data_IF_679465666731
#
_entry.id   IF_679465666731
#
_cell.length_a   1.000
_cell.length_b   1.000
_cell.length_c   1.000
_cell.angle_alpha   90.00
_cell.angle_beta   90.00
_cell.angle_gamma   90.00
#
_symmetry.space_group_name_H-M   'P 1'
#
loop_
_entity.id
_entity.type
_entity.pdbx_description
1 polymer ?
#
# COMPACT_ATOMS: atom_id res chain seq x y z
N UNK A 1 28.55 -8.38 0.08
CA UNK A 1 28.14 -9.06 1.13
C UNK A 1 27.95 -10.22 1.47
N UNK A 2 27.81 -11.02 0.32
CA UNK A 2 27.60 -12.53 0.59
C UNK A 2 26.02 -13.10 0.25
N UNK A 3 25.08 -11.79 0.78
CA UNK A 3 23.47 -12.22 0.92
C UNK A 3 22.71 -12.65 -0.33
N UNK A 4 22.33 -13.55 -0.17
CA UNK A 4 21.70 -14.11 -1.69
C UNK A 4 20.02 -13.27 -2.10
N UNK A 5 19.60 -13.29 -2.67
CA UNK A 5 18.74 -12.49 -3.27
C UNK A 5 17.48 -12.60 -2.50
N UNK A 6 17.24 -14.27 -2.16
CA UNK A 6 16.24 -14.98 -2.17
C UNK A 6 15.77 -14.52 -0.63
N UNK A 7 16.95 -13.80 0.25
CA UNK A 7 16.61 -13.15 1.52
C UNK A 7 16.45 -11.45 1.52
N UNK A 8 16.33 -10.85 0.57
CA UNK A 8 15.94 -9.50 -0.39
C UNK A 8 14.50 -8.94 0.29
N UNK A 9 14.10 -7.83 0.64
CA UNK A 9 12.94 -7.22 0.43
C UNK A 9 12.93 -5.74 0.11
N UNK A 10 12.63 -5.05 -1.27
CA UNK A 10 12.53 -3.99 -1.68
C UNK A 10 11.41 -2.92 -0.62
N UNK A 11 12.16 -2.20 -0.32
CA UNK A 11 11.13 -1.42 0.56
C UNK A 11 11.18 0.25 -0.29
N UNK A 12 10.26 0.51 -1.38
CA UNK A 12 10.09 1.77 -2.42
C UNK A 12 9.95 3.03 -1.66
N UNK A 13 10.20 2.55 -0.49
CA UNK A 13 9.68 3.81 0.58
C UNK A 13 8.44 4.18 0.29
N UNK A 14 7.09 3.48 1.43
CA UNK A 14 6.23 4.08 1.71
C UNK A 14 5.98 5.43 1.72
N UNK A 15 4.35 5.95 1.07
CA UNK A 15 3.52 7.22 1.43
C UNK A 15 2.38 6.63 1.69
N UNK A 16 1.74 7.71 2.54
CA UNK A 16 0.65 7.73 2.76
C UNK A 16 -0.56 8.00 2.08
N UNK A 17 -1.93 8.20 1.89
CA UNK A 17 -2.99 8.45 0.57
C UNK A 17 -3.17 9.91 1.12
N UNK A 18 -3.17 10.75 0.31
CA UNK A 18 -2.43 11.90 0.06
C UNK A 18 -1.39 12.66 0.83
N UNK A 19 -0.71 11.77 1.25
CA UNK A 19 0.59 12.30 1.67
C UNK A 19 2.14 11.34 0.88
N UNK A 20 1.91 11.77 -0.21
CA UNK A 20 3.05 10.55 -1.43
C UNK A 20 2.85 9.99 -1.72
N UNK A 21 1.43 8.98 -1.43
CA UNK A 21 1.24 7.83 -2.50
C UNK A 21 1.35 7.57 -3.72
N UNK A 22 1.09 8.39 -4.70
CA UNK A 22 1.26 9.09 -5.89
C UNK A 22 2.61 8.52 -6.35
N UNK A 23 3.91 8.89 -5.43
CA UNK A 23 5.06 8.88 -5.45
C UNK A 23 5.64 8.01 -5.66
N UNK A 24 5.29 6.72 -4.54
CA UNK A 24 5.49 5.37 -4.18
C UNK A 24 5.04 4.43 -5.12
N UNK A 25 3.83 4.83 -5.76
CA UNK A 25 2.45 4.26 -6.78
C UNK A 25 3.96 4.03 -8.04
N UNK A 26 4.35 5.54 -8.54
CA UNK A 26 4.66 5.38 -9.18
C UNK A 26 6.58 4.83 -9.52
N UNK A 27 6.81 4.86 -8.57
CA UNK A 27 8.27 3.96 -8.43
C UNK A 27 8.07 2.61 -8.20
N UNK A 28 6.96 2.47 -7.82
CA UNK A 28 6.73 0.73 -7.48
C UNK A 28 5.97 0.18 -8.99
N UNK A 29 5.65 0.96 -9.74
CA UNK A 29 5.50 0.78 -11.48
C UNK A 29 6.70 0.42 -12.28
N UNK A 30 7.28 1.24 -12.28
CA UNK A 30 8.66 1.32 -12.72
C UNK A 30 9.77 0.03 -12.73
N UNK A 31 9.67 -0.31 -11.04
CA UNK A 31 10.57 -1.34 -10.28
C UNK A 31 9.76 -2.21 -11.19
N UNK A 32 8.37 -2.41 -10.98
CA UNK A 32 7.94 -3.96 -11.69
C UNK A 32 8.15 -4.06 -13.20
N UNK A 33 7.64 -2.47 -14.13
CA UNK A 33 8.09 -2.58 -15.65
C UNK A 33 9.66 -2.80 -15.47
N UNK A 34 10.55 -2.27 -14.98
CA UNK A 34 12.27 -2.82 -15.51
C UNK A 34 12.41 -4.65 -15.05
N UNK A 35 12.04 -4.83 -13.62
CA UNK A 35 12.12 -6.47 -13.57
C UNK A 35 11.43 -7.04 -14.73
N UNK A 36 10.10 -6.41 -15.15
CA UNK A 36 9.25 -8.13 -15.82
C UNK A 36 9.79 -7.90 -17.37
N UNK A 37 10.18 -6.24 -17.62
CA UNK A 37 10.46 -6.11 -19.55
C UNK A 37 12.15 -5.82 -19.85
N UNK A 38 12.53 -5.60 -18.83
CA UNK A 38 14.12 -5.08 -19.03
C UNK A 38 14.94 -5.57 -18.82
N UNK A 39 14.41 -7.02 -18.04
CA UNK A 39 15.36 -8.38 -17.35
C UNK A 39 15.88 -7.62 -16.22
N UNK A 40 15.53 -6.85 -15.47
CA UNK A 40 16.37 -6.22 -14.52
C UNK A 40 16.31 -7.21 -13.52
N UNK A 41 17.23 -8.21 -13.05
CA UNK A 41 17.37 -9.13 -11.87
C UNK A 41 17.70 -8.23 -10.83
N UNK A 42 18.23 -7.73 -10.69
CA UNK A 42 17.93 -7.00 -9.32
C UNK A 42 16.75 -5.70 -8.82
N UNK A 43 15.84 -6.09 -10.06
CA UNK A 43 14.52 -5.21 -9.36
C UNK A 43 13.24 -6.14 -9.37
N UNK A 44 13.98 -7.94 -9.52
CA UNK A 44 13.00 -8.81 -9.43
C UNK A 44 12.93 -9.53 -8.02
N UNK A 45 13.00 -8.29 -7.17
CA UNK A 45 13.18 -9.28 -5.63
C UNK A 45 11.52 -8.25 -5.11
N UNK A 46 10.71 -9.44 -4.15
CA UNK A 46 9.39 -9.09 -3.58
C UNK A 46 9.11 -7.47 -2.53
N UNK A 47 8.62 -6.90 -3.24
CA UNK A 47 8.27 -5.33 -2.80
C UNK A 47 7.70 -5.74 -1.53
N UNK A 48 8.01 -4.74 -0.09
CA UNK A 48 7.32 -4.73 1.47
C UNK A 48 6.85 -3.17 1.20
N UNK A 49 5.68 -2.83 1.79
CA UNK A 49 5.41 -1.97 2.04
C UNK A 49 4.42 -1.21 3.53
N UNK A 50 5.18 -0.69 4.26
CA UNK A 50 4.14 -0.05 5.72
C UNK A 50 3.16 0.92 5.27
N UNK A 51 1.98 0.35 5.19
CA UNK A 51 1.17 1.36 4.75
C UNK A 51 0.41 1.88 6.10
N UNK A 52 0.09 0.99 6.93
CA UNK A 52 -0.52 1.43 8.14
C UNK A 52 -0.03 2.22 9.23
N UNK A 53 1.33 2.17 8.82
CA UNK A 53 2.30 3.37 9.58
C UNK A 53 1.96 4.79 8.70
N UNK A 54 1.89 4.56 8.04
CA UNK A 54 1.53 6.35 7.15
C UNK A 54 0.10 6.62 7.16
N UNK A 55 -0.89 6.22 6.80
CA UNK A 55 -2.10 6.02 6.79
C UNK A 55 -2.53 6.55 8.29
N UNK A 56 -2.41 5.98 9.62
CA UNK A 56 -2.82 6.07 10.94
C UNK A 56 -1.89 7.12 11.38
N UNK A 57 -0.74 8.15 11.06
CA UNK A 57 0.11 9.32 11.28
C UNK A 57 -0.96 10.48 10.76
N UNK A 58 -1.54 10.14 9.35
CA UNK A 58 -2.37 11.24 9.23
C UNK A 58 -3.27 12.52 9.92
N UNK A 59 -3.44 13.03 9.74
CA UNK A 59 -4.57 14.14 10.30
C UNK A 59 -5.57 13.56 10.14
N UNK A 60 -6.18 13.17 9.33
CA UNK A 60 -7.47 13.30 8.58
C UNK A 60 -8.23 11.61 8.85
N UNK A 61 -7.10 11.03 9.43
CA UNK A 61 -7.48 9.65 9.86
C UNK A 61 -8.11 9.91 11.81
N UNK A 62 -8.02 10.95 12.38
CA UNK A 62 -8.08 11.42 13.59
C UNK A 62 -8.92 12.77 13.78
N UNK A 63 -8.94 13.23 12.96
CA UNK A 63 -9.93 14.51 13.21
C UNK A 63 -11.14 14.26 13.45
N UNK A 64 -11.60 14.80 14.65
CA UNK A 64 -13.30 14.76 15.16
C UNK A 64 -13.95 15.16 13.80
N UNK A 65 -15.32 14.50 14.00
CA UNK A 65 -16.12 14.49 12.81
C UNK A 65 -16.32 16.10 13.47
N UNK A 66 -16.62 16.86 14.46
CA UNK A 66 -16.85 18.61 14.80
C UNK A 66 -15.84 19.25 13.85
N UNK A 67 -14.70 18.80 13.77
CA UNK A 67 -13.78 19.87 13.28
C UNK A 67 -14.11 19.78 11.83
N UNK A 68 -14.28 18.77 11.01
CA UNK A 68 -14.44 18.57 9.39
C UNK A 68 -15.60 17.65 9.45
N UNK A 69 -16.73 18.34 9.07
CA UNK A 69 -18.20 17.77 9.29
C UNK A 69 -18.36 17.19 8.02
N UNK A 70 -17.53 17.57 6.87
CA UNK A 70 -17.58 17.19 5.47
C UNK A 70 -17.17 15.99 5.38
N UNK A 71 -16.22 15.79 6.21
CA UNK A 71 -15.76 14.50 5.55
C UNK A 71 -16.09 12.84 6.10
N UNK A 72 -17.20 13.34 7.25
CA UNK A 72 -17.83 11.85 8.11
C UNK A 72 -17.25 11.42 9.30
N UNK A 73 -17.98 10.28 9.32
CA UNK A 73 -17.37 9.48 10.74
C UNK A 73 -15.89 9.19 10.88
N UNK A 74 -14.72 9.80 11.46
CA UNK A 74 -13.46 9.40 11.72
C UNK A 74 -12.88 7.98 11.80
N UNK A 75 -13.84 7.08 12.46
CA UNK A 75 -13.63 5.81 12.41
C UNK A 75 -13.91 5.08 10.79
N UNK A 76 -14.38 5.35 10.45
CA UNK A 76 -14.69 4.77 9.05
C UNK A 76 -14.14 5.30 7.76
N UNK A 77 -13.77 6.97 8.41
CA UNK A 77 -12.69 7.68 7.22
C UNK A 77 -11.69 6.54 7.33
N UNK A 78 -10.91 6.82 8.73
CA UNK A 78 -9.34 6.04 9.10
C UNK A 78 -9.41 4.62 8.30
N UNK A 79 -9.87 3.80 8.68
CA UNK A 79 -10.57 2.38 7.85
C UNK A 79 -10.38 2.39 6.17
N UNK A 80 -11.05 3.18 5.52
CA UNK A 80 -11.61 3.46 4.30
C UNK A 80 -9.95 3.90 3.80
N UNK A 81 -9.71 4.81 4.20
CA UNK A 81 -8.19 5.42 3.81
C UNK A 81 -7.05 4.29 4.14
N UNK A 82 -6.97 3.45 5.03
CA UNK A 82 -6.18 2.52 4.88
C UNK A 82 -6.44 1.41 3.54
N UNK A 83 -7.61 1.35 3.83
CA UNK A 83 -8.37 -0.07 2.91
C UNK A 83 -7.75 0.25 1.13
N UNK A 84 -8.20 2.10 1.11
CA UNK A 84 -8.08 2.17 -0.19
C UNK A 84 -6.95 2.57 -0.94
N UNK A 85 -5.81 2.95 0.43
CA UNK A 85 -4.20 2.69 0.26
C UNK A 85 -3.61 1.22 -0.06
N UNK A 86 -4.52 0.29 0.50
CA UNK A 86 -3.88 -0.89 0.53
C UNK A 86 -3.88 -1.33 -0.91
N UNK A 87 -5.23 -1.13 -1.70
CA UNK A 87 -5.86 -1.09 -3.51
C UNK A 87 -5.16 -0.09 -3.59
N UNK A 88 -4.48 0.66 -3.75
CA UNK A 88 -3.92 1.50 -4.85
C UNK A 88 -2.07 0.56 -4.79
N UNK A 89 -1.84 0.09 -3.70
CA UNK A 89 -0.06 -0.62 -3.57
C UNK A 89 -0.20 -2.04 -4.21
N UNK A 90 -1.57 -3.17 -4.02
CA UNK A 90 -1.69 -3.77 -4.45
C UNK A 90 -1.90 -3.53 -6.04
N UNK A 91 -2.38 -2.62 -6.77
CA UNK A 91 -2.30 -2.54 -8.13
C UNK A 91 -1.30 -1.75 -8.63
N UNK A 92 -0.10 -1.26 -7.87
CA UNK A 92 0.77 -0.99 -8.00
C UNK A 92 2.30 -1.95 -8.39
N UNK A 93 1.88 -3.05 -7.74
CA UNK A 93 2.48 -4.65 -7.62
C UNK A 93 3.14 -4.71 -6.09
N UNK A 94 2.52 -4.18 -5.05
CA UNK A 94 3.01 -4.47 -3.68
C UNK A 94 2.69 -6.44 -3.39
N UNK A 95 3.92 -6.98 -2.85
CA UNK A 95 4.14 -8.59 -2.33
C UNK A 95 3.22 -8.42 -1.07
N UNK A 96 3.54 -7.63 -0.01
CA UNK A 96 4.04 -7.87 1.35
C UNK A 96 3.38 -6.45 1.97
N UNK A 97 1.51 -6.44 2.12
CA UNK A 97 1.11 -4.83 2.53
C UNK A 97 1.47 -5.30 4.51
N UNK A 98 2.20 -4.28 4.99
CA UNK A 98 1.81 -3.98 6.66
C UNK A 98 0.74 -3.33 6.88
N UNK A 99 -0.84 -3.57 7.37
CA UNK A 99 -1.78 -3.07 7.41
C UNK A 99 -2.04 -2.99 9.41
N UNK A 100 -2.40 -2.25 10.11
CA UNK A 100 -3.11 -1.78 11.27
C UNK A 100 -4.54 -2.61 11.96
N UNK A 101 -5.24 -1.89 10.45
CA UNK A 101 -6.73 -2.25 11.31
C UNK A 101 -7.60 -3.09 10.74
N UNK A 102 -7.79 -4.16 11.48
CA UNK A 102 -8.54 -5.63 11.06
C UNK A 102 -9.72 -5.53 9.68
N UNK A 103 -10.78 -4.46 10.15
CA UNK A 103 -11.23 -4.18 9.01
C UNK A 103 -11.49 -3.60 7.46
N UNK A 104 -10.03 -3.18 7.45
CA UNK A 104 -9.18 -2.77 6.56
C UNK A 104 -8.65 -3.78 5.44
N UNK A 105 -8.06 -4.62 6.54
CA UNK A 105 -7.25 -5.84 6.26
C UNK A 105 -8.00 -6.76 5.29
N UNK A 106 -9.49 -7.00 6.08
CA UNK A 106 -10.29 -8.28 5.46
C UNK A 106 -11.32 -7.18 4.31
N UNK A 107 -11.02 -5.66 3.94
CA UNK A 107 -11.64 -5.25 2.38
C UNK A 107 -10.35 -5.12 1.36
N UNK A 108 -9.32 -5.25 2.40
CA UNK A 108 -8.40 -5.58 1.07
C UNK A 108 -8.30 -6.89 0.56
N UNK A 109 -8.87 -7.84 1.70
CA UNK A 109 -8.37 -9.20 1.03
C UNK A 109 -9.55 -9.65 0.19
N UNK A 110 -10.52 -9.33 0.72
CA UNK A 110 -11.99 -9.09 -0.63
C UNK A 110 -11.15 -8.81 -1.75
N UNK A 111 -10.93 -7.24 -1.92
CA UNK A 111 -10.25 -6.97 -2.93
C UNK A 111 -9.12 -7.64 -4.01
N UNK A 112 -8.02 -8.61 -3.13
CA UNK A 112 -7.14 -9.43 -3.38
C UNK A 112 -7.94 -10.84 -4.25
N UNK A 113 -9.44 -11.31 -3.60
CA UNK A 113 -10.41 -12.06 -4.06
C UNK A 113 -10.56 -12.05 -5.14
N UNK A 114 -11.26 -10.82 -4.99
CA UNK A 114 -11.42 -10.69 -6.38
C UNK A 114 -10.95 -10.17 -7.87
N UNK A 115 -9.73 -10.01 -7.32
CA UNK A 115 -8.57 -9.38 -8.77
C UNK A 115 -7.58 -10.88 -9.00
N UNK A 116 -7.84 -11.78 -7.95
CA UNK A 116 -7.42 -13.37 -8.46
C UNK A 116 -8.45 -14.05 -8.89
N UNK A 117 -10.01 -13.90 -8.83
CA UNK A 117 -10.64 -14.77 -9.76
C UNK A 117 -10.18 -14.79 -10.91
N UNK A 118 -10.65 -16.21 -11.01
CA UNK A 118 -10.71 -16.73 -12.63
C UNK A 118 -11.21 -15.31 -13.84
N UNK A 119 -10.73 -14.87 -14.90
CA UNK A 119 -11.47 -14.77 -15.96
C UNK A 119 -12.26 -15.11 -16.50
#
# INVERSE_FOLDING_TARGET
LGVPDSQLLNDPTTGGLGYGIEYAYSVMERITQAGLTQEDEKLQIPMINNLGNEIWKCKEASQPEEEVPNMGEPGRRAILMEAVGAVCYLLAGSDILIMRHPESIKLAQEMIDDLMAEN
#
